data_IF_994085809588
#
_entry.id   IF_994085809588
#
_cell.length_a   1.000
_cell.length_b   1.000
_cell.length_c   1.000
_cell.angle_alpha   90.00
_cell.angle_beta   90.00
_cell.angle_gamma   90.00
#
_symmetry.space_group_name_H-M   'P 1'
#
loop_
_entity.id
_entity.type
_entity.pdbx_description
1 polymer ?
#
# COMPACT_ATOMS: atom_id res chain seq x y z
N UNK A 1 23.11 -14.05 0.81
CA UNK A 1 22.22 -13.92 -0.46
C UNK A 1 21.33 -12.54 0.17
N UNK A 2 21.01 -11.72 0.51
CA UNK A 2 20.35 -10.31 0.83
C UNK A 2 18.78 -10.78 -0.26
N UNK A 3 17.99 -10.23 1.25
CA UNK A 3 16.38 -10.30 0.86
C UNK A 3 16.65 -8.75 -0.04
N UNK A 4 16.13 -8.78 -1.56
CA UNK A 4 16.21 -8.35 -2.49
C UNK A 4 14.57 -7.75 -2.08
N UNK A 5 14.02 -7.89 -0.75
CA UNK A 5 12.68 -7.15 -0.85
C UNK A 5 12.68 -6.15 0.01
N UNK A 6 14.14 -5.68 0.76
CA UNK A 6 13.99 -5.41 1.93
C UNK A 6 14.77 -4.12 1.96
N UNK A 7 14.60 -3.12 0.81
CA UNK A 7 14.80 -1.87 0.33
C UNK A 7 13.16 -0.88 1.00
N UNK A 8 13.80 0.21 1.79
CA UNK A 8 13.14 1.06 2.76
C UNK A 8 12.67 0.54 3.82
N UNK A 9 13.53 -0.55 4.59
CA UNK A 9 12.85 -0.55 6.13
C UNK A 9 13.96 0.44 6.75
N UNK A 10 15.20 1.20 6.04
CA UNK A 10 15.63 2.09 7.07
C UNK A 10 15.17 3.24 6.65
N UNK A 11 13.91 3.88 5.78
CA UNK A 11 13.08 4.75 5.56
C UNK A 11 11.86 4.83 6.61
N UNK A 12 11.86 4.24 7.07
CA UNK A 12 10.64 4.35 8.24
C UNK A 12 10.87 5.28 8.81
N UNK A 13 10.37 6.41 8.30
CA UNK A 13 9.30 7.92 9.00
C UNK A 13 9.09 7.69 10.13
N UNK A 14 9.93 7.95 11.31
CA UNK A 14 9.28 7.11 12.80
C UNK A 14 9.10 8.62 13.44
N UNK A 15 9.49 9.73 12.92
CA UNK A 15 8.76 11.05 13.57
C UNK A 15 7.25 11.08 12.83
N UNK A 16 6.80 10.99 11.43
CA UNK A 16 5.20 11.19 11.08
C UNK A 16 4.52 9.82 11.66
N UNK A 17 5.52 8.69 11.89
CA UNK A 17 4.59 7.79 12.58
C UNK A 17 4.15 8.33 14.33
N UNK A 18 5.39 9.05 14.92
CA UNK A 18 5.26 9.38 15.97
C UNK A 18 4.01 10.88 16.04
N UNK A 19 3.22 11.20 15.27
CA UNK A 19 2.59 11.95 15.21
C UNK A 19 1.36 11.73 15.84
N UNK A 20 0.63 12.74 16.38
CA UNK A 20 -0.99 12.28 16.84
C UNK A 20 -1.62 11.84 16.25
N UNK A 21 -1.86 12.49 14.63
CA UNK A 21 -2.85 11.80 13.72
C UNK A 21 -2.51 10.38 13.17
N UNK A 22 -1.40 10.34 13.26
CA UNK A 22 -0.92 8.28 13.21
C UNK A 22 -1.41 7.52 14.11
N UNK A 23 -1.27 7.91 15.67
CA UNK A 23 -1.81 7.32 16.45
C UNK A 23 -3.18 7.77 16.69
N UNK A 24 -3.96 8.34 16.26
CA UNK A 24 -4.96 8.20 16.56
C UNK A 24 -5.75 7.73 15.22
N UNK A 25 -5.41 7.79 14.23
CA UNK A 25 -5.27 6.50 12.71
C UNK A 25 -5.53 5.34 13.23
N UNK A 26 -4.18 4.78 13.80
CA UNK A 26 -4.27 3.36 14.31
C UNK A 26 -5.55 3.22 15.31
N UNK A 27 -5.51 3.75 16.20
CA UNK A 27 -6.24 3.74 17.56
C UNK A 27 -7.96 3.46 16.60
N UNK A 28 -8.31 4.12 16.13
CA UNK A 28 -9.59 4.04 15.39
C UNK A 28 -9.54 3.06 14.55
N UNK A 29 -8.67 2.93 13.99
CA UNK A 29 -8.87 1.06 12.45
C UNK A 29 -8.14 0.07 13.71
N UNK A 30 -7.94 0.28 14.84
CA UNK A 30 -7.22 -1.16 15.59
C UNK A 30 -8.87 -1.28 16.67
N UNK A 31 -10.28 -0.35 16.45
CA UNK A 31 -11.18 -0.78 17.43
C UNK A 31 -11.85 -1.45 16.65
N UNK A 32 -12.45 -1.69 15.37
CA UNK A 32 -12.91 -2.66 14.58
C UNK A 32 -11.93 -4.01 14.24
N UNK A 33 -12.51 -4.86 14.77
CA UNK A 33 -11.58 -6.46 14.12
C UNK A 33 -11.13 -6.51 12.86
N UNK A 34 -12.02 -6.42 12.22
CA UNK A 34 -11.92 -6.59 10.82
C UNK A 34 -11.46 -5.58 9.95
N UNK A 35 -11.09 -4.31 10.44
CA UNK A 35 -10.28 -3.26 10.25
C UNK A 35 -9.07 -3.31 10.44
N UNK A 36 -9.29 -4.21 11.58
CA UNK A 36 -7.50 -4.08 12.28
C UNK A 36 -6.74 -5.49 11.27
N UNK A 37 -7.92 -6.34 10.98
CA UNK A 37 -7.43 -7.61 9.85
C UNK A 37 -6.67 -7.04 8.75
N UNK A 38 -7.58 -6.32 8.21
CA UNK A 38 -7.48 -5.15 6.65
C UNK A 38 -6.09 -4.71 6.81
N UNK A 39 -6.35 -4.00 8.32
CA UNK A 39 -4.70 -2.97 8.18
C UNK A 39 -3.27 -3.44 8.93
N UNK A 40 -3.58 -5.10 9.47
CA UNK A 40 -2.47 -5.50 9.70
C UNK A 40 -1.94 -6.45 8.66
N UNK A 41 -2.81 -7.25 7.95
CA UNK A 41 -1.85 -7.80 6.54
C UNK A 41 -1.55 -7.17 5.96
N UNK A 42 -2.32 -5.86 5.44
CA UNK A 42 -1.80 -4.06 4.41
C UNK A 42 -0.44 -4.73 5.26
N UNK A 43 -0.47 -4.25 6.45
CA UNK A 43 1.14 -3.43 7.51
C UNK A 43 2.49 -4.63 7.34
N UNK A 44 1.80 -5.78 7.41
CA UNK A 44 2.79 -7.12 7.49
C UNK A 44 3.34 -7.47 5.80
N UNK A 45 3.41 -6.58 5.08
CA UNK A 45 3.47 -6.81 3.67
C UNK A 45 2.70 -7.89 2.83
N UNK A 46 1.99 -8.11 3.06
CA UNK A 46 1.00 -9.31 2.58
C UNK A 46 0.40 -8.88 1.19
N UNK A 47 0.27 -7.99 0.41
CA UNK A 47 0.03 -7.81 -0.88
C UNK A 47 0.09 -9.08 -1.88
N UNK A 48 -1.61 -9.27 -1.93
CA UNK A 48 -1.20 -10.53 -2.88
C UNK A 48 -0.75 -10.19 -3.71
N UNK A 49 0.10 -9.74 -4.42
CA UNK A 49 1.86 -9.69 -5.39
C UNK A 49 2.43 -10.83 -5.33
N UNK A 50 2.79 -11.26 -6.18
CA UNK A 50 3.38 -12.76 -5.98
C UNK A 50 4.89 -12.72 -5.68
N UNK A 51 4.75 -13.15 -4.39
CA UNK A 51 6.11 -13.32 -3.82
C UNK A 51 7.24 -14.72 -4.34
N UNK A 52 8.47 -14.31 -3.87
CA UNK A 52 9.46 -15.26 -4.35
C UNK A 52 8.61 -16.68 -4.15
N UNK A 53 7.84 -16.95 -3.17
CA UNK A 53 7.25 -18.32 -2.86
C UNK A 53 6.28 -18.92 -3.81
N UNK A 54 5.96 -18.10 -4.85
CA UNK A 54 5.23 -18.30 -5.99
C UNK A 54 6.00 -19.09 -7.33
N UNK A 55 7.17 -18.58 -7.35
CA UNK A 55 7.92 -18.71 -8.87
C UNK A 55 8.76 -19.98 -8.81
N UNK A 56 8.18 -20.64 -7.36
CA UNK A 56 8.24 -22.39 -7.64
C UNK A 56 8.21 -22.98 -8.89
N UNK A 57 9.22 -24.28 -9.35
CA UNK A 57 8.68 -24.03 -11.22
C UNK A 57 7.41 -25.63 -10.33
N UNK A 58 6.35 -25.54 -11.14
CA UNK A 58 5.32 -26.39 -10.58
C UNK A 58 4.43 -26.18 -9.97
N UNK A 59 4.42 -25.02 -9.15
CA UNK A 59 3.44 -23.72 -8.62
C UNK A 59 3.26 -22.55 -8.66
N UNK A 60 3.48 -22.03 -9.35
CA UNK A 60 2.88 -20.54 -10.54
C UNK A 60 1.85 -20.68 -10.51
N UNK A 61 1.22 -20.09 -10.11
CA UNK A 61 -0.46 -19.82 -10.18
C UNK A 61 0.20 -17.89 -10.85
N UNK A 62 -0.17 -18.22 -11.83
CA UNK A 62 0.08 -17.24 -12.58
C UNK A 62 -1.80 -16.39 -12.95
N UNK A 63 -2.31 -17.13 -12.29
CA UNK A 63 -3.56 -16.49 -12.29
C UNK A 63 -3.68 -14.99 -11.03
N UNK A 64 -2.25 -15.47 -10.24
CA UNK A 64 -2.50 -13.99 -9.38
C UNK A 64 -1.54 -13.30 -9.60
N UNK A 65 -0.67 -13.14 -10.93
CA UNK A 65 -0.10 -12.41 -11.33
C UNK A 65 -1.12 -11.29 -12.62
N UNK A 66 -2.53 -11.53 -12.15
CA UNK A 66 -3.47 -11.19 -13.07
C UNK A 66 -4.31 -10.49 -11.85
N UNK A 67 -4.27 -8.93 -12.66
CA UNK A 67 -5.25 -8.27 -11.75
C UNK A 67 -7.01 -8.88 -11.79
N UNK A 68 -7.59 -9.16 -10.42
CA UNK A 68 -8.79 -9.46 -10.27
C UNK A 68 -9.79 -9.33 -10.75
N UNK A 69 -9.80 -7.62 -10.52
CA UNK A 69 -11.03 -6.40 -11.44
C UNK A 69 -10.82 -6.46 -12.81
N UNK A 70 -9.78 -6.67 -13.53
CA UNK A 70 -9.65 -6.53 -15.04
C UNK A 70 -9.01 -6.97 -15.55
N UNK A 71 -7.77 -8.07 -15.09
CA UNK A 71 -7.47 -8.85 -16.32
C UNK A 71 -6.04 -8.59 -16.81
N UNK A 72 -5.50 -7.52 -16.04
CA UNK A 72 -4.48 -6.78 -16.51
C UNK A 72 -3.03 -7.75 -16.12
N UNK A 73 -2.32 -7.58 -16.84
CA UNK A 73 -1.17 -8.69 -16.48
C UNK A 73 -0.51 -7.98 -15.89
N UNK A 74 0.08 -8.48 -14.83
CA UNK A 74 1.17 -7.39 -13.84
C UNK A 74 0.95 -6.55 -12.55
N UNK A 75 -0.16 -7.41 -11.79
CA UNK A 75 -0.63 -7.42 -10.34
C UNK A 75 0.12 -6.80 -9.30
N UNK A 76 1.11 -5.76 -9.60
CA UNK A 76 1.49 -4.84 -8.43
C UNK A 76 0.82 -3.99 -7.42
N UNK A 77 1.35 -3.34 -6.45
CA UNK A 77 0.93 -2.48 -5.60
C UNK A 77 0.73 -1.25 -6.66
N UNK A 78 1.18 -0.69 -7.11
CA UNK A 78 1.23 0.23 -8.18
C UNK A 78 -0.29 0.31 -9.24
N UNK A 79 0.02 -0.95 -9.58
CA UNK A 79 -1.17 -1.05 -10.75
C UNK A 79 -2.79 -1.34 -10.11
N UNK A 80 -2.21 -1.51 -8.56
CA UNK A 80 -3.71 -1.45 -8.14
C UNK A 80 -4.00 -0.07 -7.47
N UNK A 81 -2.95 0.58 -7.31
CA UNK A 81 -3.43 2.03 -6.58
C UNK A 81 -3.51 3.22 -7.67
N UNK A 82 -2.78 3.06 -8.96
CA UNK A 82 -2.52 4.16 -9.85
C UNK A 82 -2.89 4.00 -10.96
N UNK A 83 -3.09 2.41 -11.20
CA UNK A 83 -3.62 2.38 -13.07
C UNK A 83 -4.46 1.42 -13.09
N UNK A 84 -5.19 0.69 -11.99
CA UNK A 84 -6.61 -0.05 -12.27
C UNK A 84 -7.64 0.87 -12.06
N UNK A 85 -8.76 0.71 -12.72
CA UNK A 85 -9.88 1.57 -12.81
C UNK A 85 -10.67 1.17 -11.76
N UNK A 86 -10.64 -0.17 -11.27
CA UNK A 86 -11.40 -0.75 -10.17
C UNK A 86 -11.22 -0.32 -9.17
N UNK A 87 -9.97 0.65 -8.78
CA UNK A 87 -9.64 1.25 -7.77
C UNK A 87 -9.73 3.05 -7.90
N UNK A 88 -10.34 3.33 -9.22
CA UNK A 88 -10.38 4.56 -9.36
C UNK A 88 -10.85 5.57 -7.99
N UNK A 89 -11.66 5.46 -7.52
CA UNK A 89 -12.96 6.04 -6.73
C UNK A 89 -12.36 6.22 -5.41
N UNK A 90 -11.40 5.47 -5.05
CA UNK A 90 -10.70 5.14 -3.77
C UNK A 90 -9.56 5.97 -3.68
N UNK A 91 -9.05 5.77 -4.83
CA UNK A 91 -7.52 6.80 -4.73
C UNK A 91 -7.93 8.09 -5.11
N UNK A 92 -9.09 8.56 -6.20
CA UNK A 92 -9.64 10.41 -6.11
C UNK A 92 -9.83 10.79 -4.44
N UNK A 93 -11.02 9.53 -4.21
CA UNK A 93 -11.40 10.15 -2.75
C UNK A 93 -10.20 10.49 -1.50
N UNK A 94 -9.07 9.72 -1.41
CA UNK A 94 -8.07 9.94 -0.97
C UNK A 94 -7.41 11.45 -1.22
N UNK A 95 -7.18 11.38 -2.45
CA UNK A 95 -6.45 12.46 -3.20
C UNK A 95 -7.20 13.71 -2.40
N UNK A 96 -8.77 13.81 -2.88
CA UNK A 96 -9.54 14.90 -2.18
C UNK A 96 -9.17 15.25 -0.51
N UNK A 97 -9.61 13.81 0.23
CA UNK A 97 -9.24 14.30 1.54
C UNK A 97 -8.26 14.71 2.33
N UNK A 98 -6.89 14.34 1.16
CA UNK A 98 -5.42 14.05 1.71
C UNK A 98 -4.72 15.10 1.40
N UNK A 99 -5.25 16.07 0.27
CA UNK A 99 -4.39 17.15 -0.13
C UNK A 99 -3.87 16.37 -1.27
N UNK A 100 -3.35 15.33 -2.01
CA UNK A 100 -2.61 14.48 -2.60
C UNK A 100 -2.73 14.61 -3.75
N UNK A 101 -1.10 14.84 -4.52
CA UNK A 101 -2.05 14.89 -6.30
C UNK A 101 -1.91 13.34 -6.87
N UNK A 102 -2.55 13.65 -8.09
CA UNK A 102 -2.65 12.14 -8.86
C UNK A 102 -0.49 11.52 -8.94
N UNK A 103 0.24 12.77 -9.10
CA UNK A 103 1.30 12.37 -9.67
C UNK A 103 1.86 11.67 -8.05
N UNK A 104 1.46 12.34 -6.82
CA UNK A 104 2.05 11.25 -6.11
C UNK A 104 1.83 9.63 -6.15
N UNK A 105 0.48 9.70 -6.25
CA UNK A 105 -0.19 7.73 -7.02
C UNK A 105 1.62 7.55 -7.71
N UNK A 106 1.83 7.72 -8.73
CA UNK A 106 2.00 7.50 -10.10
C UNK A 106 3.27 7.07 -10.01
N UNK A 107 4.12 8.02 -9.18
CA UNK A 107 5.46 8.34 -8.84
C UNK A 107 6.22 7.50 -8.15
N UNK A 108 5.33 6.27 -7.39
CA UNK A 108 5.26 5.49 -6.64
C UNK A 108 5.86 4.34 -7.30
N UNK A 109 7.19 3.65 -6.74
CA UNK A 109 7.86 2.47 -7.48
C UNK A 109 6.85 1.18 -7.57
N UNK A 110 6.62 0.39 -8.58
CA UNK A 110 6.59 -0.59 -9.06
C UNK A 110 7.38 -2.12 -8.38
N UNK A 111 6.78 -1.59 -6.52
CA UNK A 111 7.11 -2.72 -6.09
C UNK A 111 5.90 -3.66 -5.53
N UNK A 112 6.61 -5.09 -5.11
CA UNK A 112 5.60 -5.83 -4.56
C UNK A 112 5.80 -5.80 -2.82
N UNK A 113 6.23 -5.08 -2.37
CA UNK A 113 6.70 -5.02 -0.30
C UNK A 113 6.64 -3.51 -0.12
N UNK A 114 6.37 -3.91 0.74
CA UNK A 114 5.57 -2.28 1.68
C UNK A 114 6.45 -1.20 1.67
N UNK A 115 8.08 -1.44 1.78
CA UNK A 115 9.13 -0.64 2.48
C UNK A 115 9.69 0.31 1.67
N UNK A 116 9.27 0.32 -0.05
CA UNK A 116 9.54 1.12 -0.67
C UNK A 116 7.90 2.40 -1.25
N UNK A 117 7.39 2.46 -0.66
CA UNK A 117 6.26 3.07 -0.47
C UNK A 117 6.29 4.09 0.05
N UNK A 118 6.63 4.47 1.48
CA UNK A 118 6.23 5.34 2.37
C UNK A 118 7.26 7.06 1.82
N UNK A 119 8.83 6.53 1.05
CA UNK A 119 9.73 7.26 1.24
C UNK A 119 10.11 8.42 -0.09
N UNK A 120 9.86 8.21 -1.46
CA UNK A 120 9.47 8.98 -2.37
C UNK A 120 9.05 10.44 -1.92
N UNK A 121 9.88 11.45 -1.59
CA UNK A 121 9.13 12.77 -1.33
C UNK A 121 7.60 12.48 -0.72
N UNK A 122 7.92 12.38 0.73
CA UNK A 122 6.73 11.82 1.71
C UNK A 122 6.17 13.56 1.86
N UNK A 123 6.59 14.63 1.54
CA UNK A 123 6.00 15.94 2.16
C UNK A 123 7.06 16.51 3.02
N UNK A 124 6.99 17.94 3.17
CA UNK A 124 7.67 19.08 3.85
C UNK A 124 7.92 18.74 5.60
N UNK A 125 6.29 18.53 5.99
CA UNK A 125 6.03 18.88 7.41
C UNK A 125 5.88 17.38 7.86
N UNK A 126 5.84 17.10 9.28
CA UNK A 126 6.18 15.50 9.62
C UNK A 126 4.58 15.63 9.81
N UNK A 127 3.60 16.74 9.51
CA UNK A 127 1.81 16.30 9.20
C UNK A 127 1.71 15.90 8.28
N UNK A 128 1.91 16.43 6.62
CA UNK A 128 2.15 15.77 5.56
C UNK A 128 2.41 14.73 5.40
N UNK A 129 3.55 14.35 6.19
CA UNK A 129 4.26 12.98 5.86
C UNK A 129 3.12 11.49 6.75
N UNK A 130 2.74 12.30 7.64
CA UNK A 130 1.71 10.86 8.71
C UNK A 130 0.14 11.20 7.90
N UNK A 131 -0.04 12.39 7.50
CA UNK A 131 -1.46 12.40 6.17
C UNK A 131 -0.73 11.44 4.81
N UNK A 132 -0.25 11.27 4.56
CA UNK A 132 0.54 10.63 3.41
C UNK A 132 0.57 9.17 4.32
N UNK A 133 1.10 8.95 4.81
CA UNK A 133 1.17 7.73 5.90
C UNK A 133 -0.68 6.58 5.68
N UNK A 134 -1.60 7.84 6.48
CA UNK A 134 -2.73 7.24 6.56
C UNK A 134 -3.37 6.77 5.14
N UNK A 135 -3.29 7.93 4.39
CA UNK A 135 -3.64 7.86 3.26
C UNK A 135 -3.52 6.59 2.44
N UNK A 136 -2.15 6.54 2.71
CA UNK A 136 -1.22 4.72 1.84
C UNK A 136 -2.08 3.48 3.11
N UNK A 137 -2.07 3.60 3.84
CA UNK A 137 -2.82 2.28 4.66
C UNK A 137 -4.38 2.27 4.47
N UNK A 138 -4.91 3.57 4.31
CA UNK A 138 -6.53 3.05 3.63
C UNK A 138 -6.35 2.81 2.21
N UNK A 139 -5.77 3.24 1.41
CA UNK A 139 -5.49 2.57 0.15
C UNK A 139 -5.23 1.47 -0.07
N UNK A 140 -4.16 0.63 0.92
CA UNK A 140 -4.10 -0.51 0.91
C UNK A 140 -4.92 -1.34 1.86
N UNK A 141 -6.10 -0.99 2.13
CA UNK A 141 -7.19 -1.36 3.41
C UNK A 141 -8.53 -1.59 2.48
N UNK A 142 -8.26 -0.85 1.57
CA UNK A 142 -9.53 -0.92 0.32
C UNK A 142 -9.56 -1.97 -0.55
N UNK A 143 -7.94 -2.13 -0.62
CA UNK A 143 -7.48 -3.41 -1.91
C UNK A 143 -7.51 -4.28 -1.41
N UNK A 144 -7.49 -4.93 -0.11
CA UNK A 144 -7.79 -6.04 0.61
C UNK A 144 -9.07 -6.30 0.43
N UNK A 145 -10.26 -5.14 0.56
CA UNK A 145 -11.27 -5.63 0.61
C UNK A 145 -11.93 -5.92 -0.60
N UNK A 146 -11.60 -5.12 -2.07
CA UNK A 146 -11.81 -5.15 -2.96
C UNK A 146 -11.20 -6.72 -3.71
N UNK A 147 -10.24 -6.89 -3.16
CA UNK A 147 -9.19 -8.15 -4.11
C UNK A 147 -9.60 -9.90 -2.86
N UNK A 148 -10.48 -9.47 -1.49
CA UNK A 148 -10.49 -10.52 -1.18
C UNK A 148 -11.83 -11.54 -1.91
#
# INVERSE_FOLDING_TARGET
MARFDAEGIDSVDVEAQSHHKWKQFLKENNADPHTAMLLNVWRHGAIHTATRRWHKPGQCNAHLMVCRLRGAALDSARHRWAECPGYADVWLQLSVAYGISEEWWTAQPRCTAKSGWITRMAAATVEERANLQVAACKMGMAVMELSG
#
